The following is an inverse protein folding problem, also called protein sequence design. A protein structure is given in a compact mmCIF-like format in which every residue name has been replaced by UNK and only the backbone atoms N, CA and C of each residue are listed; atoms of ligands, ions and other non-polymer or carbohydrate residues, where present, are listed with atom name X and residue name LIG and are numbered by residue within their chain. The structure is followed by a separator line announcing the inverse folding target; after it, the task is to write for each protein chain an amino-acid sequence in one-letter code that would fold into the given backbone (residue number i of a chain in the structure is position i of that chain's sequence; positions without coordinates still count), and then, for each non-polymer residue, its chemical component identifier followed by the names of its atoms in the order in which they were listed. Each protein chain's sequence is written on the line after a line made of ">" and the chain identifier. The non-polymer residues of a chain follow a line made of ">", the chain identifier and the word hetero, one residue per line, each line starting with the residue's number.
data_IF_971399022745
#
_entry.id   IF_971399022745
#
_cell.length_a   1.000
_cell.length_b   1.000
_cell.length_c   1.000
_cell.angle_alpha   90.00
_cell.angle_beta   90.00
_cell.angle_gamma   90.00
#
_symmetry.space_group_name_H-M   'P 1'
#
loop_
_entity.id
_entity.type
_entity.pdbx_description
1 polymer ?
#
# COMPACT_ATOMS: atom_id res chain seq x y z
N UNK A 1 0.58 0.96 10.50
CA UNK A 1 1.46 -0.13 9.74
C UNK A 1 2.16 -0.36 10.97
N UNK A 2 2.87 -1.64 10.68
CA UNK A 2 3.91 -1.86 11.85
C UNK A 2 5.23 -2.11 11.02
N UNK A 3 6.22 -1.70 12.61
CA UNK A 3 7.54 -1.95 12.19
C UNK A 3 8.32 -3.37 12.80
N UNK A 4 8.80 -4.34 12.18
CA UNK A 4 9.78 -5.07 12.83
C UNK A 4 9.93 -6.57 11.90
N UNK A 5 10.80 -7.25 12.58
CA UNK A 5 10.76 -8.95 11.91
C UNK A 5 9.15 -9.58 11.94
N UNK A 6 8.93 -10.29 11.62
CA UNK A 6 7.50 -10.98 11.89
C UNK A 6 8.25 -12.44 12.80
N UNK A 7 8.86 -12.89 13.03
CA UNK A 7 9.40 -13.75 13.98
C UNK A 7 9.21 -13.01 15.59
N UNK A 8 9.48 -11.61 15.47
CA UNK A 8 9.16 -11.01 16.79
C UNK A 8 8.34 -10.17 17.18
N UNK A 9 7.05 -9.53 15.85
CA UNK A 9 6.03 -9.12 15.90
C UNK A 9 5.13 -9.91 17.06
N UNK A 10 4.34 -9.42 17.78
CA UNK A 10 3.30 -10.17 18.48
C UNK A 10 1.95 -10.54 17.48
N UNK A 11 1.47 -11.44 17.91
CA UNK A 11 0.63 -12.21 17.42
C UNK A 11 -0.65 -11.26 17.31
N UNK A 12 -0.78 -10.41 18.39
CA UNK A 12 -2.08 -9.37 18.89
C UNK A 12 -1.46 -8.03 17.56
N UNK A 13 -0.62 -8.03 17.69
CA UNK A 13 -0.08 -6.90 16.40
C UNK A 13 -0.55 -7.02 14.64
N UNK A 14 -0.18 -8.33 15.05
CA UNK A 14 -0.83 -8.94 13.61
C UNK A 14 -1.92 -9.03 13.25
N UNK A 15 -2.78 -9.14 14.56
CA UNK A 15 -3.99 -9.48 14.20
C UNK A 15 -5.17 -7.80 14.05
N UNK A 16 -4.54 -7.00 14.71
CA UNK A 16 -5.05 -5.36 14.60
C UNK A 16 -4.49 -5.05 13.95
N UNK A 17 -3.06 -4.99 12.70
CA UNK A 17 -2.70 -4.82 11.38
C UNK A 17 -3.77 -4.86 10.26
N UNK A 18 -3.99 -6.31 10.20
CA UNK A 18 -5.16 -7.34 9.69
C UNK A 18 -6.39 -6.23 9.23
N UNK A 19 -6.77 -6.61 10.50
CA UNK A 19 -8.24 -5.53 10.88
C UNK A 19 -8.26 -4.86 10.78
N UNK A 20 -7.93 -3.60 10.75
CA UNK A 20 -7.40 -1.90 10.76
C UNK A 20 -7.08 -2.17 9.57
N UNK A 21 -6.93 -2.94 8.71
CA UNK A 21 -6.04 -2.39 7.15
C UNK A 21 -6.89 -2.86 5.84
N UNK A 22 -6.84 -4.65 6.36
CA UNK A 22 -7.38 -4.94 5.46
C UNK A 22 -8.81 -5.69 5.60
N UNK A 23 -9.11 -6.26 6.50
CA UNK A 23 -10.70 -5.95 7.08
C UNK A 23 -11.65 -5.05 7.02
N UNK A 24 -10.90 -3.82 7.64
CA UNK A 24 -11.60 -3.02 7.84
C UNK A 24 -11.86 -2.36 6.35
N UNK A 25 -10.89 -2.38 5.37
CA UNK A 25 -11.39 -1.94 3.80
C UNK A 25 -11.89 -2.70 3.40
N UNK A 26 -12.13 -3.61 3.50
CA UNK A 26 -12.71 -4.72 2.91
C UNK A 26 -14.68 -4.98 3.47
N UNK A 27 -14.44 -4.77 4.62
CA UNK A 27 -16.27 -4.32 5.12
C UNK A 27 -16.59 -2.91 4.70
N UNK A 28 -15.59 -1.87 4.55
CA UNK A 28 -16.36 -0.25 3.88
C UNK A 28 -16.73 -0.98 2.41
N UNK A 29 -15.63 -1.39 1.58
CA UNK A 29 -16.23 -2.12 0.37
C UNK A 29 -17.31 -2.63 0.53
N UNK A 30 -17.61 -3.82 1.16
CA UNK A 30 -18.97 -4.62 0.91
C UNK A 30 -20.02 -3.67 1.20
N UNK A 31 -20.30 -3.26 2.37
CA UNK A 31 -21.06 -2.31 3.02
C UNK A 31 -21.64 -1.07 1.75
N UNK A 32 -20.29 -0.38 1.16
CA UNK A 32 -20.78 0.82 -0.03
C UNK A 32 -20.98 0.10 -1.47
N UNK A 33 -21.03 -1.32 -2.01
CA UNK A 33 -21.12 -1.68 -2.89
C UNK A 33 -22.84 -1.59 -3.41
N UNK A 34 -23.40 -1.62 -2.66
CA UNK A 34 -25.20 -1.76 -3.02
C UNK A 34 -25.12 0.15 -3.47
N UNK A 35 -24.94 0.80 -2.71
CA UNK A 35 -25.30 1.89 -3.18
C UNK A 35 -24.09 2.51 -4.41
N UNK A 36 -23.27 1.91 -4.69
CA UNK A 36 -22.19 2.27 -5.69
C UNK A 36 -22.68 1.54 -6.94
N UNK A 37 -23.01 0.51 -7.05
CA UNK A 37 -24.23 -0.05 -7.85
C UNK A 37 -25.36 1.13 -8.54
N UNK A 38 -25.93 1.71 -7.67
CA UNK A 38 -27.17 3.01 -7.84
C UNK A 38 -26.02 3.95 -8.62
N UNK A 39 -25.10 4.37 -7.85
CA UNK A 39 -24.60 5.65 -8.43
C UNK A 39 -23.65 5.51 -9.78
N UNK A 40 -23.48 4.41 -10.06
CA UNK A 40 -21.99 3.52 -10.80
C UNK A 40 -21.04 4.35 -10.27
N UNK A 41 -20.36 4.35 -8.98
CA UNK A 41 -19.72 4.95 -8.39
C UNK A 41 -18.63 4.19 -8.88
N UNK A 42 -17.38 4.54 -7.70
CA UNK A 42 -15.84 4.16 -7.23
C UNK A 42 -15.73 3.55 -5.81
N UNK A 43 -14.54 2.62 -6.23
CA UNK A 43 -14.14 2.02 -5.08
C UNK A 43 -12.43 2.43 -5.41
N UNK A 44 -11.88 3.04 -4.23
CA UNK A 44 -10.17 3.35 -4.78
C UNK A 44 -9.67 2.68 -3.73
N UNK A 45 -8.55 1.67 -3.49
CA UNK A 45 -7.78 0.82 -2.70
C UNK A 45 -6.63 2.15 -2.01
N UNK A 46 -6.41 2.45 -1.46
CA UNK A 46 -4.87 3.25 -1.32
C UNK A 46 -3.56 2.56 -1.00
N UNK A 47 -3.60 1.74 -2.13
CA UNK A 47 -2.02 1.22 -1.60
C UNK A 47 -0.89 1.51 -1.26
N UNK A 48 0.23 0.99 -1.78
CA UNK A 48 2.02 1.61 -1.39
C UNK A 48 2.89 0.96 -2.73
N UNK A 49 3.89 1.59 -3.00
CA UNK A 49 4.73 0.95 -3.87
C UNK A 49 5.13 -0.38 -2.84
N UNK A 50 4.97 -0.63 -1.54
CA UNK A 50 5.38 -2.28 -0.90
C UNK A 50 4.34 -3.23 -1.52
N UNK A 51 3.38 -2.80 -2.09
CA UNK A 51 2.75 -3.82 -2.92
C UNK A 51 3.19 -4.04 -4.23
N UNK A 52 4.35 -4.08 -4.82
CA UNK A 52 5.03 -4.10 -6.25
C UNK A 52 6.00 -5.24 -5.10
N UNK A 53 6.83 -5.45 -4.64
CA UNK A 53 7.50 -6.29 -3.78
C UNK A 53 7.55 -5.86 -2.08
N UNK A 54 7.62 -7.16 -1.51
CA UNK A 54 8.00 -7.10 0.16
C UNK A 54 9.11 -6.49 -0.08
N UNK A 55 8.92 -5.30 1.41
CA UNK A 55 9.85 -5.31 2.11
C UNK A 55 10.68 -5.35 3.55
N UNK A 56 11.82 -5.97 3.75
CA UNK A 56 12.22 -6.49 5.27
C UNK A 56 11.99 -5.21 6.00
N UNK A 57 11.67 -6.01 7.47
CA UNK A 57 11.03 -5.33 8.35
C UNK A 57 9.32 -4.81 8.41
N UNK A 58 8.28 -4.90 7.17
CA UNK A 58 7.53 -4.62 6.73
C UNK A 58 6.55 -5.52 6.50
N UNK A 59 6.90 -7.03 6.69
CA UNK A 59 5.73 -8.17 6.29
C UNK A 59 4.53 -7.89 6.11
N UNK A 60 3.82 -7.77 7.29
CA UNK A 60 2.38 -7.38 7.56
C UNK A 60 2.01 -6.16 6.60
N UNK A 61 2.84 -4.78 6.67
CA UNK A 61 2.48 -3.93 5.70
C UNK A 61 2.00 -4.33 4.60
N UNK A 62 3.57 -5.02 3.56
CA UNK A 62 3.50 -5.34 2.32
C UNK A 62 2.33 -6.45 1.92
N UNK A 63 2.13 -7.32 3.09
CA UNK A 63 1.12 -8.28 2.49
C UNK A 63 -0.44 -7.53 2.90
N UNK A 64 -0.52 -6.83 3.55
CA UNK A 64 -1.66 -6.14 3.44
C UNK A 64 -1.91 -5.33 2.26
N UNK A 65 -0.88 -4.19 1.65
CA UNK A 65 -0.95 -3.53 0.80
C UNK A 65 -0.99 -4.41 -0.63
N UNK A 66 -0.07 -5.64 -0.87
CA UNK A 66 -0.40 -6.66 -1.67
C UNK A 66 -1.97 -7.01 -2.16
N UNK A 67 -2.54 -7.84 -0.96
CA UNK A 67 -3.94 -8.27 -0.92
C UNK A 67 -4.88 -6.77 -1.44
N UNK A 68 -4.70 -5.52 -1.58
CA UNK A 68 -5.21 -4.61 -1.91
C UNK A 68 -5.67 -5.12 -3.55
N UNK A 69 -4.26 -6.14 -4.10
CA UNK A 69 -4.43 -5.98 -5.30
C UNK A 69 -5.21 -6.85 -5.84
N UNK A 70 -5.33 -7.89 -5.37
CA UNK A 70 -5.81 -8.98 -5.66
C UNK A 70 -7.30 -8.52 -5.39
N UNK A 71 -8.09 -8.09 -3.88
CA UNK A 71 -9.13 -7.54 -4.22
C UNK A 71 -9.58 -6.83 -5.41
N UNK A 72 -8.80 -5.94 -5.77
CA UNK A 72 -9.20 -4.99 -6.84
C UNK A 72 -9.37 -5.95 -8.09
N UNK A 73 -9.08 -6.40 -8.95
CA UNK A 73 -8.71 -7.67 -9.45
C UNK A 73 -9.72 -8.35 -9.50
N UNK A 74 -10.56 -8.89 -8.50
CA UNK A 74 -11.70 -9.85 -8.16
C UNK A 74 -12.87 -9.15 -8.78
N UNK A 75 -13.29 -7.79 -7.57
CA UNK A 75 -14.00 -6.96 -7.29
C UNK A 75 -14.21 -6.25 -8.65
N UNK A 76 -13.10 -5.73 -9.60
CA UNK A 76 -13.83 -5.44 -10.82
C UNK A 76 -14.30 -6.47 -11.65
N UNK A 77 -14.05 -7.57 -11.61
CA UNK A 77 -14.74 -8.88 -12.55
C UNK A 77 -16.62 -8.60 -12.12
N UNK A 78 -16.45 -8.52 -10.82
CA UNK A 78 -17.63 -8.72 -9.72
C UNK A 78 -18.76 -7.95 -10.04
N UNK A 79 -18.72 -6.06 -10.76
CA UNK A 79 -18.74 -5.37 -10.49
C UNK A 79 -19.19 -5.02 -11.84
N UNK A 80 -17.94 -5.25 -12.64
CA UNK A 80 -18.48 -4.78 -14.29
C UNK A 80 -19.60 -4.23 -14.67
N UNK A 81 -20.62 -5.51 -14.74
CA UNK A 81 -21.55 -5.33 -15.33
C UNK A 81 -22.30 -4.20 -14.58
N UNK A 82 -22.25 -3.91 -12.78
CA UNK A 82 -22.76 -2.86 -12.64
C UNK A 82 -22.54 -1.35 -13.03
N UNK A 83 -21.23 -1.54 -13.91
CA UNK A 83 -20.68 -0.24 -14.47
C UNK A 83 -19.57 0.48 -12.60
N UNK A 84 -19.50 0.03 -11.69
CA UNK A 84 -18.95 0.44 -10.54
C UNK A 84 -17.63 0.37 -10.63
N UNK A 85 -16.52 1.60 -10.73
CA UNK A 85 -15.37 1.00 -10.73
C UNK A 85 -14.78 0.83 -9.48
N UNK A 86 -13.67 -0.20 -10.00
CA UNK A 86 -12.73 -0.37 -8.55
C UNK A 86 -11.18 -0.47 -9.27
N UNK A 87 -10.49 0.57 -8.01
CA UNK A 87 -9.08 0.72 -8.79
C UNK A 87 -8.05 0.67 -7.60
N UNK A 88 -6.63 0.54 -7.37
CA UNK A 88 -5.74 0.53 -6.58
C UNK A 88 -4.76 1.84 -7.15
N UNK A 89 -4.21 2.52 -6.45
CA UNK A 89 -3.34 2.98 -6.19
C UNK A 89 -1.74 3.02 -5.37
N UNK A 90 -0.30 2.93 -5.82
CA UNK A 90 0.71 2.71 -5.58
C UNK A 90 0.94 4.21 -5.25
N UNK A 91 0.73 4.52 -3.99
CA UNK A 91 1.12 5.47 -3.58
C UNK A 91 2.38 5.52 -3.48
N UNK A 92 3.62 6.51 -3.24
CA UNK A 92 4.96 6.84 -3.08
C UNK A 92 5.07 7.09 -1.83
N UNK A 93 6.41 7.49 -1.21
CA UNK A 93 6.16 8.48 0.21
C UNK A 93 5.84 9.77 -0.57
N UNK A 94 4.86 10.08 0.81
CA UNK A 94 3.77 11.52 1.19
C UNK A 94 4.21 12.30 2.38
N UNK A 95 4.29 13.34 2.17
CA UNK A 95 4.71 13.98 3.74
C UNK A 95 3.98 13.32 4.66
N UNK A 96 4.15 13.29 5.77
CA UNK A 96 3.46 13.01 6.76
C UNK A 96 3.71 14.10 7.96
N UNK A 97 2.65 14.06 8.93
CA UNK A 97 2.55 15.02 9.90
C UNK A 97 3.89 14.72 10.74
N UNK A 98 4.74 15.69 11.31
CA UNK A 98 5.81 15.03 12.21
C UNK A 98 5.69 14.43 13.21
N UNK A 99 4.54 14.16 14.05
CA UNK A 99 3.86 13.45 14.81
C UNK A 99 3.50 12.08 14.63
N UNK A 100 3.55 11.49 12.92
CA UNK A 100 3.10 10.53 12.66
C UNK A 100 3.42 9.14 13.31
N UNK A 101 2.86 8.33 13.81
CA UNK A 101 3.44 7.17 14.73
C UNK A 101 3.16 6.28 14.06
N UNK A 102 3.57 4.88 14.11
CA UNK A 102 3.24 3.34 13.29
C UNK A 102 3.43 1.93 15.22
N UNK A 103 2.94 1.33 14.79
CA UNK A 103 3.29 0.06 15.83
C UNK A 103 4.39 -0.53 15.16
N UNK A 104 5.46 -0.69 16.40
CA UNK A 104 6.59 -1.87 16.92
C UNK A 104 6.17 -3.36 16.89
N UNK A 105 6.99 -4.27 17.13
CA UNK A 105 6.64 -5.38 17.46
C UNK A 105 6.39 -5.68 18.39
N UNK A 106 6.08 -4.76 19.38
CA UNK A 106 5.21 -5.07 20.70
C UNK A 106 3.50 -4.46 20.68
N UNK A 107 3.73 -3.70 19.95
CA UNK A 107 2.04 -3.09 19.98
C UNK A 107 2.14 -1.50 20.43
N UNK A 108 3.50 -1.02 20.43
CA UNK A 108 3.98 0.28 21.44
C UNK A 108 4.11 1.23 19.96
N UNK A 109 3.43 2.71 20.40
CA UNK A 109 3.41 3.67 19.25
C UNK A 109 4.93 4.52 19.25
N UNK A 110 5.45 3.91 18.02
CA UNK A 110 6.89 4.94 17.76
C UNK A 110 6.79 5.87 16.62
N UNK A 111 7.25 6.68 16.93
CA UNK A 111 7.78 7.99 15.41
C UNK A 111 7.82 7.54 13.71
N UNK A 112 7.72 7.04 12.91
CA UNK A 112 7.61 6.92 11.31
C UNK A 112 9.01 7.76 11.60
N UNK A 113 10.08 6.68 11.24
CA UNK A 113 11.33 6.95 10.69
C UNK A 113 11.20 8.57 9.87
N UNK A 114 12.11 9.44 9.79
CA UNK A 114 12.38 10.20 8.46
C UNK A 114 12.86 10.01 8.03
N UNK A 115 12.86 9.09 6.25
CA UNK A 115 13.55 9.41 5.12
C UNK A 115 14.39 10.21 4.75
N UNK A 116 15.59 10.15 4.56
CA UNK A 116 16.62 11.26 3.81
C UNK A 116 16.99 10.32 2.30
N UNK A 117 16.77 11.47 1.47
CA UNK A 117 17.02 11.37 0.26
C UNK A 117 16.57 10.65 -0.90
N UNK A 118 15.27 10.99 -0.55
CA UNK A 118 14.14 10.32 -1.32
C UNK A 118 13.19 11.00 -1.46
N UNK A 119 12.38 11.64 -3.28
CA UNK A 119 11.40 12.20 -3.27
C UNK A 119 10.11 12.09 -2.75
N UNK A 120 9.86 13.40 -1.92
CA UNK A 120 8.60 12.84 -1.37
C UNK A 120 7.65 14.35 -1.64
N UNK A 121 6.08 13.54 -2.04
CA UNK A 121 5.10 14.00 -2.43
C UNK A 121 4.31 14.74 -1.28
N UNK A 122 3.94 16.06 -1.79
CA UNK A 122 3.12 16.89 -0.71
C UNK A 122 1.84 15.99 -0.52
N UNK A 123 0.53 15.99 0.36
CA UNK A 123 -0.49 15.66 0.49
C UNK A 123 -1.75 15.75 -0.53
N UNK A 124 -1.52 17.25 -0.74
CA UNK A 124 -2.37 17.97 -2.15
C UNK A 124 -1.75 16.90 -3.55
N UNK A 125 -0.39 16.61 -3.97
CA UNK A 125 -0.17 16.00 -4.83
C UNK A 125 -0.71 14.57 -4.73
N UNK A 126 -0.24 13.94 -3.79
CA UNK A 126 -0.73 12.68 -3.60
C UNK A 126 -2.37 12.40 -4.01
N UNK A 127 -3.25 13.78 -3.23
CA UNK A 127 -4.47 13.48 -3.18
C UNK A 127 -5.18 13.86 -4.74
N UNK A 128 -4.20 14.16 -5.40
CA UNK A 128 -4.73 14.94 -7.19
C UNK A 128 -4.70 13.66 -7.97
N UNK A 129 -3.22 12.84 -7.47
CA UNK A 129 -3.09 11.79 -8.22
C UNK A 129 -4.25 10.90 -8.21
N UNK A 130 -5.12 10.68 -7.01
CA UNK A 130 -5.71 9.90 -6.41
C UNK A 130 -7.64 10.02 -7.34
N UNK A 131 -7.65 11.45 -7.09
CA UNK A 131 -8.82 12.42 -7.78
C UNK A 131 -8.65 12.45 -9.15
N UNK A 132 -7.53 12.34 -9.61
CA UNK A 132 -7.57 11.89 -11.41
C UNK A 132 -7.75 10.79 -11.26
N UNK A 133 -7.10 9.29 -11.25
CA UNK A 133 -7.10 8.45 -11.00
C UNK A 133 -9.03 7.75 -11.15
N UNK A 134 -9.65 8.37 -9.95
CA UNK A 134 -11.09 7.87 -10.02
C UNK A 134 -11.56 8.82 -11.14
N UNK A 135 -11.36 9.97 -11.25
CA UNK A 135 -11.63 10.59 -12.59
C UNK A 135 -11.62 10.14 -13.97
N UNK A 136 -10.60 9.55 -14.24
CA UNK A 136 -10.25 8.87 -15.41
C UNK A 136 -10.50 7.35 -15.49
N UNK A 137 -11.13 6.70 -14.31
CA UNK A 137 -11.19 5.27 -14.15
C UNK A 137 -10.62 4.38 -14.42
N UNK A 138 -9.26 4.83 -13.67
CA UNK A 138 -7.89 3.91 -14.42
C UNK A 138 -7.63 2.76 -13.09
N UNK A 139 -7.49 1.87 -13.03
CA UNK A 139 -7.42 0.68 -12.35
C UNK A 139 -6.27 0.43 -11.83
N UNK A 140 -5.25 0.67 -11.80
CA UNK A 140 -3.63 0.61 -11.29
C UNK A 140 -3.21 1.87 -12.03
N UNK A 141 -2.18 2.87 -11.11
CA UNK A 141 -1.81 4.34 -11.12
C UNK A 141 -0.24 3.70 -10.16
N UNK A 142 0.51 4.24 -10.32
CA UNK A 142 1.81 4.14 -10.01
C UNK A 142 2.21 5.83 -9.62
N UNK A 143 2.04 6.44 -8.54
CA UNK A 143 2.35 7.65 -8.45
C UNK A 143 3.71 8.68 -8.72
N UNK A 144 4.62 7.99 -8.42
CA UNK A 144 6.11 8.66 -8.85
C UNK A 144 6.67 7.79 -10.12
N UNK A 145 7.31 8.58 -10.52
CA UNK A 145 8.45 8.51 -11.78
C UNK A 145 9.20 7.07 -11.42
N UNK A 146 10.22 7.28 -10.30
CA UNK A 146 10.88 6.23 -9.46
C UNK A 146 9.94 4.84 -9.67
N UNK A 147 8.90 4.87 -8.95
CA UNK A 147 7.84 3.98 -8.83
C UNK A 147 7.27 3.30 -9.81
N UNK A 148 7.02 3.94 -10.77
CA UNK A 148 6.60 3.47 -12.32
C UNK A 148 8.13 2.67 -12.70
N UNK A 149 9.09 3.04 -12.74
CA UNK A 149 10.53 2.76 -13.42
C UNK A 149 10.41 1.04 -12.32
N UNK A 150 10.33 1.23 -10.86
CA UNK A 150 10.67 0.16 -9.97
C UNK A 150 9.20 -1.23 -10.27
N UNK A 151 8.34 -0.50 -11.10
CA UNK A 151 6.65 -1.55 -10.94
C UNK A 151 7.47 -2.06 -12.37
N UNK A 152 8.45 -1.53 -13.18
CA UNK A 152 8.59 -2.15 -14.79
C UNK A 152 9.65 -3.05 -14.13
N UNK A 153 10.60 -2.56 -13.83
CA UNK A 153 11.80 -3.61 -13.47
C UNK A 153 11.50 -4.60 -12.66
N UNK A 154 10.66 -4.70 -11.97
CA UNK A 154 9.72 -5.88 -10.62
C UNK A 154 9.63 -6.98 -11.74
N UNK A 155 8.48 -6.43 -12.70
CA UNK A 155 7.98 -7.26 -13.90
C UNK A 155 8.30 -7.96 -14.57
N UNK A 156 9.43 -7.34 -15.16
CA UNK A 156 10.53 -8.17 -15.99
C UNK A 156 11.55 -8.39 -15.80
N UNK A 157 11.88 -7.75 -14.57
CA UNK A 157 13.46 -8.52 -13.91
C UNK A 157 13.31 -8.70 -12.52
N UNK A 158 12.67 -9.64 -11.67
CA UNK A 158 12.14 -9.62 -10.42
C UNK A 158 13.67 -10.23 -9.51
N UNK A 159 14.28 -10.82 -10.06
CA UNK A 159 15.73 -10.99 -9.86
C UNK A 159 16.56 -9.86 -9.20
N UNK A 160 16.75 -8.84 -10.26
CA UNK A 160 17.69 -7.72 -9.92
C UNK A 160 17.01 -7.08 -8.57
N UNK A 161 15.49 -6.96 -8.57
CA UNK A 161 14.55 -5.79 -8.14
C UNK A 161 15.14 -7.05 -6.38
N UNK A 162 14.90 -8.28 -6.37
CA UNK A 162 15.22 -8.83 -5.21
C UNK A 162 16.66 -8.75 -4.71
N UNK A 163 17.66 -8.94 -5.58
CA UNK A 163 19.02 -9.14 -4.93
C UNK A 163 19.37 -7.23 -5.02
N UNK A 164 19.02 -6.27 -5.22
CA UNK A 164 18.87 -5.01 -4.66
C UNK A 164 18.29 -4.92 -3.11
N UNK A 165 17.20 -5.17 -2.95
CA UNK A 165 16.61 -5.19 -1.68
C UNK A 165 17.35 -5.98 -0.66
N UNK A 166 17.55 -7.29 -1.19
CA UNK A 166 18.32 -7.84 -0.10
C UNK A 166 19.38 -7.73 0.39
N UNK A 167 20.31 -6.39 -0.21
CA UNK A 167 21.50 -6.21 -0.28
C UNK A 167 21.23 -4.85 0.69
N UNK A 168 20.42 -4.15 0.21
CA UNK A 168 19.61 -2.52 1.33
C UNK A 168 19.54 -3.25 2.73
N UNK A 169 18.65 -4.27 2.66
CA UNK A 169 18.16 -5.15 3.93
C UNK A 169 19.34 -5.82 4.86
N UNK A 170 20.01 -6.53 4.43
CA UNK A 170 21.89 -6.46 4.78
C UNK A 170 22.32 -5.35 5.52
N UNK A 171 22.05 -4.30 4.78
CA UNK A 171 22.84 -2.92 5.24
C UNK A 171 22.36 -2.57 6.15
N UNK A 172 21.52 -2.54 6.65
CA UNK A 172 20.47 -2.01 7.39
C UNK A 172 20.39 -2.67 8.99
N UNK A 173 20.63 -4.32 8.58
CA UNK A 173 20.66 -5.29 10.05
C UNK A 173 22.08 -4.92 10.43
N UNK A 174 23.09 -4.85 9.96
CA UNK A 174 24.33 -4.33 9.91
C UNK A 174 25.04 -3.49 11.02
N UNK A 175 24.19 -2.51 10.47
CA UNK A 175 24.01 -0.92 11.19
C UNK A 175 23.40 -1.01 12.44
N UNK A 176 22.65 -1.76 12.75
CA UNK A 176 21.77 -2.26 14.01
C UNK A 176 22.32 -2.46 15.17
#
# INVERSE_FOLDING_TARGET
>A
SAFGTLEKTKPSVIQEIIDSNLTGSLFVSHFAIPYLKQSKGSIEFISSLAAIHGLGNYSLYSAVKMAYIGAVQSLRKELQEDGVHVGAIYLGFTKNDAVKKTLNSNGDLELVPVRKGLPVATQEESAEVVLNQIYKRKTFVVQSILGKANFLVNRIFPKIIHLVLSNQYRKMTKSS
#
